data_IF_207393339046
#
_entry.id   IF_207393339046
#
_cell.length_a   1.000
_cell.length_b   1.000
_cell.length_c   1.000
_cell.angle_alpha   90.00
_cell.angle_beta   90.00
_cell.angle_gamma   90.00
#
_symmetry.space_group_name_H-M   'P 1'
#
loop_
_entity.id
_entity.type
_entity.pdbx_description
1 polymer ?
#
# COMPACT_ATOMS: atom_id res chain seq x y z
N UNK A 1 -30.26 7.80 -5.88
CA UNK A 1 -30.41 7.09 -4.28
C UNK A 1 -28.89 7.10 -4.14
N UNK A 2 -27.95 7.93 -3.22
CA UNK A 2 -26.74 7.16 -3.66
C UNK A 2 -25.48 6.78 -2.03
N UNK A 3 -26.42 5.39 -1.48
CA UNK A 3 -25.84 5.14 -0.43
C UNK A 3 -25.21 3.84 -0.43
N UNK A 4 -23.92 4.13 0.18
CA UNK A 4 -23.25 2.89 0.40
C UNK A 4 -23.13 1.12 0.45
N UNK A 5 -24.58 1.46 0.91
CA UNK A 5 -25.08 0.41 1.21
C UNK A 5 -26.41 0.58 1.04
N UNK A 6 -27.22 -0.83 0.43
CA UNK A 6 -28.46 -1.12 0.16
C UNK A 6 -29.34 -0.98 1.82
N UNK A 7 -30.68 -0.66 1.65
CA UNK A 7 -31.67 -1.22 2.75
C UNK A 7 -31.80 -1.88 3.89
N UNK A 8 -31.08 -3.46 2.81
CA UNK A 8 -30.99 -5.13 3.67
C UNK A 8 -29.85 -4.63 4.16
N UNK A 9 -28.94 -3.87 3.80
CA UNK A 9 -27.27 -3.76 4.54
C UNK A 9 -26.56 -4.30 3.48
N UNK A 10 -26.65 -4.86 1.95
CA UNK A 10 -25.98 -5.48 1.54
C UNK A 10 -25.06 -4.79 0.84
N UNK A 11 -23.22 -4.45 0.87
CA UNK A 11 -22.36 -3.65 0.38
C UNK A 11 -22.48 -3.49 -1.40
N UNK A 12 -23.12 -2.07 -1.17
CA UNK A 12 -22.65 -1.20 -2.89
C UNK A 12 -20.91 -1.35 -3.07
N UNK A 13 -21.07 -1.53 -4.30
CA UNK A 13 -19.53 -1.14 -5.36
C UNK A 13 -18.69 -0.10 -4.85
N UNK A 14 -19.39 1.04 -3.98
CA UNK A 14 -18.87 2.29 -4.06
C UNK A 14 -18.38 2.05 -2.65
N UNK A 15 -18.78 1.40 -1.46
CA UNK A 15 -18.39 0.85 -0.33
C UNK A 15 -17.14 0.34 -0.51
N UNK A 16 -16.65 -0.59 -1.57
CA UNK A 16 -15.18 -1.18 -1.55
C UNK A 16 -14.55 0.35 -1.96
N UNK A 17 -14.81 1.38 -2.66
CA UNK A 17 -13.85 1.87 -3.16
C UNK A 17 -13.62 3.04 -2.46
N UNK A 18 -14.65 3.19 -1.32
CA UNK A 18 -14.88 3.84 0.06
C UNK A 18 -13.72 3.22 1.49
N UNK A 19 -13.89 2.33 1.27
CA UNK A 19 -13.41 1.08 2.39
C UNK A 19 -11.30 1.35 1.86
N UNK A 20 -11.38 1.36 0.46
CA UNK A 20 -10.01 1.41 -0.02
C UNK A 20 -9.39 2.86 0.16
N UNK A 21 -10.33 3.97 -0.23
CA UNK A 21 -9.79 5.32 0.33
C UNK A 21 -9.33 5.77 1.60
N UNK A 22 -10.44 5.13 3.02
CA UNK A 22 -10.29 5.61 4.07
C UNK A 22 -9.12 4.28 4.97
N UNK A 23 -8.36 3.34 3.97
CA UNK A 23 -7.42 2.63 4.39
C UNK A 23 -6.45 3.53 5.41
N UNK A 24 -5.77 2.99 6.03
CA UNK A 24 -4.89 3.72 7.29
C UNK A 24 -3.35 3.12 6.88
N UNK A 25 -3.35 2.48 5.74
CA UNK A 25 -2.33 2.16 5.45
C UNK A 25 -1.91 2.54 3.97
N UNK A 26 -0.75 3.12 3.96
CA UNK A 26 -0.34 3.89 2.80
C UNK A 26 1.31 3.17 1.76
N UNK A 27 0.98 2.72 1.12
CA UNK A 27 2.35 2.01 0.51
C UNK A 27 2.90 3.08 -0.78
N UNK A 28 4.10 2.63 -0.78
CA UNK A 28 4.84 2.99 -2.21
C UNK A 28 6.07 2.39 -2.23
N UNK A 29 5.76 2.01 -3.37
CA UNK A 29 7.05 1.11 -4.06
C UNK A 29 8.54 2.01 -4.43
N UNK A 30 9.33 1.75 -3.56
CA UNK A 30 10.37 2.42 -3.71
C UNK A 30 11.38 1.64 -4.96
N UNK A 31 11.59 0.69 -5.03
CA UNK A 31 12.35 -0.08 -6.03
C UNK A 31 11.95 -1.41 -6.22
N UNK A 32 12.39 -2.06 -7.58
CA UNK A 32 11.46 -3.29 -8.05
C UNK A 32 13.61 -4.34 -8.18
N UNK A 33 14.50 -3.52 -7.81
CA UNK A 33 15.43 -4.61 -7.71
C UNK A 33 16.98 -3.53 -6.72
N UNK A 34 16.74 -3.98 -5.71
CA UNK A 34 15.81 -5.28 -5.27
C UNK A 34 14.52 -4.63 -4.88
N UNK A 35 13.60 -5.36 -4.60
CA UNK A 35 11.97 -4.97 -4.12
C UNK A 35 12.03 -4.60 -3.16
N UNK A 36 11.43 -3.35 -2.80
CA UNK A 36 11.89 -2.57 -1.99
C UNK A 36 10.50 -1.75 -1.88
N UNK A 37 9.53 -2.08 -0.45
CA UNK A 37 8.44 -1.11 -0.33
C UNK A 37 8.13 -0.21 0.67
N UNK A 38 7.94 1.34 0.86
CA UNK A 38 7.49 1.75 1.73
C UNK A 38 6.19 1.50 2.45
N UNK A 39 5.95 1.44 3.50
CA UNK A 39 4.93 1.25 4.13
C UNK A 39 4.50 2.22 5.29
N UNK A 40 3.37 3.25 5.30
CA UNK A 40 3.32 3.98 6.20
C UNK A 40 2.08 3.88 6.89
N UNK A 41 1.85 3.76 8.35
CA UNK A 41 0.80 3.96 9.56
C UNK A 41 0.16 5.17 9.11
N UNK A 42 -0.85 5.48 8.86
CA UNK A 42 -1.78 6.54 9.39
C UNK A 42 -2.51 6.54 10.65
N UNK A 43 -2.34 6.04 11.67
CA UNK A 43 -3.05 5.46 12.68
C UNK A 43 -2.44 6.45 13.96
N UNK A 44 -2.92 7.32 14.72
CA UNK A 44 -2.28 8.84 15.30
C UNK A 44 -2.62 8.08 16.69
N UNK A 45 -2.70 7.20 17.39
CA UNK A 45 -2.33 6.85 18.82
C UNK A 45 -2.27 5.15 19.20
N UNK A 46 -2.61 4.44 18.13
CA UNK A 46 -2.27 2.92 17.86
C UNK A 46 -0.76 2.49 17.55
N UNK A 47 -0.31 1.81 17.73
CA UNK A 47 0.88 0.95 17.02
C UNK A 47 0.10 -0.11 15.91
N UNK A 48 0.90 -0.97 15.38
CA UNK A 48 0.53 -1.83 14.56
C UNK A 48 1.16 -2.91 15.58
N UNK A 49 -0.13 -3.77 15.74
CA UNK A 49 0.56 -4.99 16.85
C UNK A 49 -0.34 -6.23 16.56
N UNK A 50 -1.65 -6.25 15.32
CA UNK A 50 -2.13 -7.09 15.38
C UNK A 50 -2.24 -7.40 13.39
N UNK A 51 -1.15 -6.87 13.11
CA UNK A 51 -1.28 -6.37 11.71
C UNK A 51 -0.12 -7.19 10.91
N UNK A 52 -0.08 -8.27 9.94
CA UNK A 52 0.81 -8.82 9.10
C UNK A 52 0.62 -8.43 7.68
N UNK A 53 1.71 -7.83 7.44
CA UNK A 53 1.76 -7.56 5.71
C UNK A 53 2.05 -9.14 4.66
N UNK A 54 0.76 -9.14 4.08
CA UNK A 54 0.87 -10.57 3.05
C UNK A 54 1.09 -9.90 1.36
N UNK A 55 2.08 -10.21 1.06
CA UNK A 55 2.98 -9.69 -0.22
C UNK A 55 2.40 -10.96 -0.92
N UNK A 56 2.15 -10.41 -2.47
CA UNK A 56 2.46 -11.73 -3.36
C UNK A 56 2.97 -11.05 -4.54
N UNK A 57 3.93 -11.49 -5.45
CA UNK A 57 4.15 -11.45 -6.82
C UNK A 57 3.31 -12.25 -7.88
N UNK A 58 2.63 -11.88 -8.35
CA UNK A 58 2.02 -12.89 -9.34
C UNK A 58 2.02 -12.24 -11.45
N UNK A 59 2.70 -13.14 -11.88
CA UNK A 59 2.95 -13.08 -13.19
C UNK A 59 2.11 -13.68 -14.40
N UNK A 60 1.43 -13.18 -15.41
CA UNK A 60 0.16 -13.66 -15.86
C UNK A 60 -0.72 -14.44 -15.36
N UNK A 61 -0.70 -13.90 -14.21
CA UNK A 61 -1.72 -14.72 -13.11
C UNK A 61 -1.27 -15.64 -12.17
N UNK A 62 0.24 -16.65 -12.66
CA UNK A 62 1.03 -17.25 -11.61
C UNK A 62 1.20 -16.67 -10.24
N UNK A 63 1.21 -17.31 -9.49
CA UNK A 63 1.99 -16.57 -8.30
C UNK A 63 3.61 -17.06 -8.14
N UNK A 64 4.20 -16.44 -8.64
CA UNK A 64 5.87 -16.43 -8.33
C UNK A 64 6.70 -16.27 -7.06
N UNK A 65 5.88 -15.35 -6.41
CA UNK A 65 6.73 -15.05 -4.81
C UNK A 65 5.47 -14.61 -3.94
N UNK A 66 5.83 -15.42 -2.45
CA UNK A 66 4.80 -14.61 -1.65
C UNK A 66 5.05 -14.59 -0.34
N UNK A 67 5.00 -13.74 0.49
CA UNK A 67 5.41 -13.54 1.93
C UNK A 67 4.48 -13.06 2.90
N UNK A 68 4.98 -13.28 4.18
CA UNK A 68 4.60 -12.88 5.28
C UNK A 68 5.12 -12.14 6.55
N UNK A 69 4.83 -10.63 6.94
CA UNK A 69 5.93 -9.61 7.50
C UNK A 69 4.88 -9.07 8.54
N UNK A 70 4.96 -9.67 9.77
CA UNK A 70 4.39 -8.75 10.85
C UNK A 70 4.95 -7.54 11.02
N UNK A 71 3.97 -6.16 10.95
CA UNK A 71 3.99 -4.87 11.02
C UNK A 71 4.42 -4.51 12.41
N UNK A 72 5.25 -4.09 12.90
CA UNK A 72 5.32 -3.28 14.30
C UNK A 72 5.71 -1.63 14.10
N UNK A 73 4.86 -0.83 13.56
CA UNK A 73 5.04 0.48 13.58
C UNK A 73 4.28 1.21 14.76
N UNK A 74 5.37 2.56 15.04
CA UNK A 74 4.71 3.25 16.05
C UNK A 74 3.36 4.14 15.07
N UNK A 75 2.46 4.27 15.68
CA UNK A 75 1.95 5.69 15.45
C UNK A 75 2.05 6.67 14.18
N UNK A 76 1.80 6.79 13.50
CA UNK A 76 2.00 7.92 12.17
C UNK A 76 3.45 6.97 11.99
N UNK A 77 3.87 6.35 11.54
CA UNK A 77 5.10 5.51 12.05
C UNK A 77 5.33 4.81 10.51
N UNK A 78 6.51 4.74 10.22
CA UNK A 78 6.92 4.27 8.53
C UNK A 78 7.78 3.13 8.74
N UNK A 79 7.68 2.09 7.88
CA UNK A 79 9.26 1.04 7.59
C UNK A 79 9.40 1.02 6.12
N UNK A 80 10.99 0.91 5.88
CA UNK A 80 10.62 0.38 4.36
C UNK A 80 11.47 -1.27 4.52
N UNK A 81 10.45 -1.66 3.68
CA UNK A 81 10.95 -3.38 3.69
C UNK A 81 11.06 -3.87 2.13
N UNK A 82 12.26 -4.70 2.47
CA UNK A 82 13.01 -5.22 1.46
C UNK A 82 11.85 -6.53 1.41
N UNK A 83 11.45 -6.80 0.41
CA UNK A 83 10.34 -7.93 -0.28
C UNK A 83 11.36 -9.31 -0.45
N UNK A 84 11.97 -8.79 -2.14
CA UNK A 84 13.16 -9.95 -2.39
C UNK A 84 14.58 -8.85 -3.01
N UNK A 85 15.31 -9.82 -2.30
CA UNK A 85 16.96 -9.25 -2.80
C UNK A 85 16.73 -9.09 -4.30
N UNK A 86 16.57 -10.09 -5.10
CA UNK A 86 16.14 -10.41 -6.56
C UNK A 86 14.91 -10.94 -7.06
N UNK A 87 14.50 -9.92 -8.17
CA UNK A 87 13.48 -10.37 -8.87
C UNK A 87 13.11 -11.17 -9.61
N UNK A 88 13.44 -12.38 -9.80
CA UNK A 88 14.00 -13.56 -11.06
C UNK A 88 12.61 -13.80 -11.41
N UNK A 89 12.02 -12.93 -12.97
CA UNK A 89 11.21 -13.41 -13.57
C UNK A 89 11.16 -14.17 -14.97
N UNK A 90 10.50 -15.61 -14.76
CA UNK A 90 10.46 -15.89 -15.89
C UNK A 90 10.47 -15.48 -17.08
N UNK A 91 11.53 -16.05 -18.41
CA UNK A 91 11.70 -15.28 -19.86
C UNK A 91 10.64 -15.10 -20.47
N UNK A 92 10.01 -13.82 -20.50
CA UNK A 92 8.79 -13.36 -21.52
C UNK A 92 7.71 -13.32 -20.57
N UNK A 93 7.63 -13.20 -19.02
CA UNK A 93 6.66 -12.99 -18.36
C UNK A 93 6.00 -11.25 -18.43
N UNK A 94 5.21 -11.12 -18.61
CA UNK A 94 3.93 -10.18 -18.86
C UNK A 94 2.80 -10.20 -17.45
N UNK A 95 2.49 -8.65 -17.96
CA UNK A 95 1.88 -8.53 -16.55
C UNK A 95 2.09 -8.72 -15.19
N UNK A 96 2.73 -8.28 -14.76
CA UNK A 96 3.76 -9.01 -13.38
C UNK A 96 2.98 -7.49 -12.44
N UNK A 97 2.15 -7.93 -11.78
CA UNK A 97 1.86 -7.97 -10.48
C UNK A 97 2.61 -8.33 -8.49
N UNK A 98 2.81 -7.04 -8.02
CA UNK A 98 2.71 -7.18 -7.02
C UNK A 98 1.41 -6.39 -6.25
N UNK A 99 0.93 -7.39 -5.40
CA UNK A 99 -0.02 -7.47 -4.67
C UNK A 99 0.72 -7.06 -2.94
N UNK A 100 0.17 -6.53 -1.78
CA UNK A 100 0.26 -5.58 -0.93
C UNK A 100 -0.93 -5.66 0.16
N UNK A 101 -1.38 -6.89 0.95
CA UNK A 101 -2.61 -6.97 1.82
C UNK A 101 -2.24 -7.09 3.15
N UNK A 102 -2.56 -5.91 4.27
CA UNK A 102 -2.71 -6.09 5.35
C UNK A 102 -3.46 -6.77 5.72
N UNK A 103 -3.36 -7.33 6.84
CA UNK A 103 -4.74 -8.49 7.51
C UNK A 103 -4.23 -8.54 8.92
N UNK A 104 -5.44 -8.57 9.64
CA UNK A 104 -5.50 -8.72 11.36
C UNK A 104 -5.69 -10.43 11.84
N UNK A 105 -4.24 -10.94 12.22
CA UNK A 105 -4.44 -12.17 12.16
C UNK A 105 -5.58 -12.77 13.40
N UNK A 106 -5.53 -12.13 14.27
CA UNK A 106 -6.58 -12.07 15.47
C UNK A 106 -7.55 -11.44 15.58
N UNK A 107 -8.88 -12.08 15.89
CA UNK A 107 -10.22 -11.14 16.16
C UNK A 107 -10.16 -9.59 16.81
N UNK A 108 -10.91 -8.81 16.60
CA UNK A 108 -10.71 -7.93 17.36
C UNK A 108 -12.34 -7.76 17.23
N UNK A 109 -12.73 -6.92 18.56
CA UNK A 109 -14.37 -6.12 19.38
C UNK A 109 -15.30 -6.07 17.64
N UNK A 110 -14.80 -5.36 16.52
CA UNK A 110 -15.57 -4.82 15.45
C UNK A 110 -15.11 -5.84 14.16
N UNK A 111 -14.23 -7.70 13.90
CA UNK A 111 -13.91 -8.00 13.09
C UNK A 111 -13.43 -8.85 13.33
N UNK A 112 -13.58 -10.27 12.16
CA UNK A 112 -13.06 -11.86 12.70
C UNK A 112 -11.56 -11.80 12.24
N UNK A 113 -10.99 -12.74 12.95
CA UNK A 113 -9.92 -13.41 12.18
C UNK A 113 -9.55 -13.18 10.67
N UNK A 114 -8.24 -12.74 10.35
CA UNK A 114 -7.83 -12.61 9.00
C UNK A 114 -8.66 -11.85 8.39
N UNK A 115 -8.72 -10.69 9.10
CA UNK A 115 -9.56 -9.45 8.49
C UNK A 115 -8.48 -8.29 7.61
N UNK A 116 -8.92 -8.48 6.51
CA UNK A 116 -7.93 -7.03 5.52
C UNK A 116 -8.25 -6.06 5.91
N UNK A 117 -7.57 -5.41 6.30
CA UNK A 117 -7.80 -3.26 6.47
C UNK A 117 -7.10 -2.67 5.52
N UNK A 118 -6.24 -3.19 4.72
CA UNK A 118 -5.57 -2.55 4.07
C UNK A 118 -4.91 -3.38 2.64
N UNK A 119 -5.24 -2.83 1.61
CA UNK A 119 -4.60 -3.13 0.15
C UNK A 119 -3.75 -2.21 -0.49
N UNK A 120 -2.90 -2.86 -1.73
CA UNK A 120 -2.49 -2.10 -2.83
C UNK A 120 -2.03 -3.04 -3.27
N UNK A 121 -1.79 -2.31 -4.91
CA UNK A 121 -1.43 -3.05 -5.86
C UNK A 121 -0.56 -2.68 -6.44
N UNK A 122 0.68 -3.16 -7.02
CA UNK A 122 2.03 -2.42 -8.04
C UNK A 122 2.39 -2.83 -9.53
N UNK A 123 2.22 -2.11 -10.21
CA UNK A 123 2.96 -3.17 -11.68
C UNK A 123 4.65 -2.50 -11.74
N UNK A 124 5.24 -3.61 -11.18
CA UNK A 124 7.36 -3.28 -11.04
C UNK A 124 7.46 -3.64 -12.34
N UNK A 125 6.69 -3.97 -13.46
CA UNK A 125 7.19 -3.38 -14.46
C UNK A 125 7.26 -2.33 -15.38
N UNK A 126 6.66 -1.76 -14.96
CA UNK A 126 6.68 0.19 -15.08
C UNK A 126 7.47 0.61 -14.05
N UNK A 127 8.42 0.96 -14.67
CA UNK A 127 9.56 2.34 -13.33
C UNK A 127 8.59 3.52 -13.21
N UNK A 128 8.33 3.73 -11.86
CA UNK A 128 7.71 5.19 -11.65
C UNK A 128 8.37 6.31 -11.87
N UNK A 129 7.70 6.44 -13.20
CA UNK A 129 8.27 8.01 -13.55
C UNK A 129 7.01 8.65 -12.71
N UNK A 130 7.88 9.39 -11.92
CA UNK A 130 7.15 10.74 -11.68
C UNK A 130 5.53 10.76 -10.11
N UNK A 131 6.45 10.57 -9.29
CA UNK A 131 6.07 11.48 -7.77
C UNK A 131 6.16 12.44 -7.09
N UNK A 132 6.40 13.64 -7.26
CA UNK A 132 7.09 14.51 -6.34
C UNK A 132 7.68 15.52 -6.53
N UNK A 133 7.69 15.89 -7.50
CA UNK A 133 8.81 17.25 -7.97
C UNK A 133 8.07 18.36 -6.81
N UNK A 134 8.68 18.41 -5.94
CA UNK A 134 7.90 19.81 -5.43
C UNK A 134 8.89 20.75 -5.95
N UNK A 135 7.86 21.38 -6.41
CA UNK A 135 8.82 23.06 -7.06
C UNK A 135 8.13 24.04 -6.04
N UNK A 136 9.27 23.89 -5.49
CA UNK A 136 9.11 25.48 -4.48
C UNK A 136 9.16 26.90 -5.55
N UNK A 137 8.57 26.81 -6.01
CA UNK A 137 8.00 28.21 -6.36
C UNK A 137 8.58 29.22 -5.86
N UNK A 138 10.17 29.64 -5.72
CA UNK A 138 10.87 31.09 -4.77
C UNK A 138 9.96 31.99 -5.62
N UNK A 139 8.69 32.65 -4.96
CA UNK A 139 8.43 34.39 -5.77
C UNK A 139 9.84 35.05 -5.49
N UNK A 140 10.59 35.73 -6.09
CA UNK A 140 10.83 36.97 -6.20
C UNK A 140 10.78 38.04 -5.44
N UNK A 141 11.93 38.38 -5.15
CA UNK A 141 12.59 39.66 -4.43
C UNK A 141 13.96 40.20 -4.43
N UNK A 142 13.98 40.83 -5.76
CA UNK A 142 14.86 41.60 -6.11
C UNK A 142 14.67 43.57 -5.32
N UNK A 143 15.02 43.40 -4.36
CA UNK A 143 15.67 45.02 -4.01
C UNK A 143 16.42 46.01 -4.86
N UNK A 144 15.71 46.68 -5.55
CA UNK A 144 16.85 47.53 -6.13
C UNK A 144 16.93 48.91 -5.44
N UNK A 145 18.19 48.91 -5.27
CA UNK A 145 18.94 49.79 -4.33
C UNK A 145 19.15 51.55 -5.05
N UNK A 146 18.59 53.06 -5.16
CA UNK A 146 19.40 53.69 -5.82
C UNK A 146 20.97 54.16 -5.15
#
# INVERSE_FOLDING_TARGET
>A
MNGLVFPDRTPHPSLVEAKHAQQYFQFTLLSTSPLRVRIISEYLFRPTDNEVLRWQVQAAGEPLYHGDLTLALPPEGSDEITLLDSLILPEGARAVWLTLEVTQPQATAWSEAEHRVAWQQFSPARPAGAAGAHRVCRRSGSYRQR
#
